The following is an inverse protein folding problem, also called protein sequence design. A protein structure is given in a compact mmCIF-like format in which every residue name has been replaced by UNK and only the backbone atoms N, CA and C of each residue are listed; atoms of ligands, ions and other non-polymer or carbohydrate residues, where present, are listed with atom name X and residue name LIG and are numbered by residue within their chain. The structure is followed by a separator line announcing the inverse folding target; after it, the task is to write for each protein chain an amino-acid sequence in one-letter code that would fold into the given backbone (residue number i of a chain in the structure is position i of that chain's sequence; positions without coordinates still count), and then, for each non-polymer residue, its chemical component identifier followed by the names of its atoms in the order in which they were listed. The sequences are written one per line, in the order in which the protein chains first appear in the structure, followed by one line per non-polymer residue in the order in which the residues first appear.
data_IF_947998419869
#
_entry.id   IF_947998419869
#
_cell.length_a   1.000
_cell.length_b   1.000
_cell.length_c   1.000
_cell.angle_alpha   90.00
_cell.angle_beta   90.00
_cell.angle_gamma   90.00
#
_symmetry.space_group_name_H-M   'P 1'
#
loop_
_entity.id
_entity.type
_entity.pdbx_description
1 polymer ?
#
# COMPACT_ATOMS: atom_id res chain seq x y z
N UNK A 1 46.31 -1.98 -6.29
CA UNK A 1 46.74 -3.22 -5.96
C UNK A 1 47.07 -4.19 -4.76
N UNK A 2 45.95 -4.45 -4.41
CA UNK A 2 46.19 -5.64 -3.62
C UNK A 2 45.04 -6.74 -3.72
N UNK A 3 45.30 -8.33 -4.22
CA UNK A 3 44.42 -9.27 -4.79
C UNK A 3 43.53 -9.64 -3.98
N UNK A 4 42.04 -9.88 -4.08
CA UNK A 4 41.04 -10.34 -3.53
C UNK A 4 41.38 -11.84 -4.13
N UNK A 5 41.26 -12.89 -3.31
CA UNK A 5 41.56 -14.22 -3.55
C UNK A 5 40.51 -14.86 -3.80
N UNK A 6 40.40 -15.56 -5.42
CA UNK A 6 39.58 -15.76 -6.49
C UNK A 6 39.61 -17.81 -5.84
N UNK A 7 38.79 -18.07 -5.00
CA UNK A 7 38.37 -19.22 -5.09
C UNK A 7 37.93 -19.59 -3.59
N UNK A 8 36.19 -19.14 -3.78
CA UNK A 8 35.54 -19.90 -2.24
C UNK A 8 34.97 -20.75 -3.05
N UNK A 9 34.64 -21.71 -2.18
CA UNK A 9 33.95 -23.23 -2.82
C UNK A 9 32.22 -22.71 -3.27
N UNK A 10 31.49 -23.16 -4.01
CA UNK A 10 30.29 -22.68 -4.38
C UNK A 10 29.33 -24.10 -3.31
N UNK A 11 29.64 -23.55 -1.87
CA UNK A 11 28.76 -24.04 -1.21
C UNK A 11 26.94 -23.63 -1.68
N UNK A 12 26.22 -24.43 -2.32
CA UNK A 12 25.09 -24.34 -2.35
C UNK A 12 24.32 -23.51 -1.35
N UNK A 13 24.04 -22.42 -1.32
CA UNK A 13 22.64 -22.08 -0.67
C UNK A 13 21.70 -22.62 -0.69
N UNK A 14 21.36 -23.87 0.03
CA UNK A 14 19.97 -24.30 0.06
C UNK A 14 18.63 -22.87 0.68
N UNK A 15 18.04 -22.88 -0.68
CA UNK A 15 16.64 -22.25 -0.62
C UNK A 15 16.61 -21.97 0.78
N UNK A 16 16.97 -20.40 1.26
CA UNK A 16 16.17 -19.48 2.61
C UNK A 16 15.10 -18.98 1.79
N UNK A 17 13.78 -19.67 1.97
CA UNK A 17 12.41 -18.73 1.86
C UNK A 17 12.46 -17.22 1.94
N UNK A 18 11.47 -16.70 1.00
CA UNK A 18 11.95 -14.59 1.45
C UNK A 18 11.20 -14.78 2.62
N UNK A 19 10.00 -15.61 3.17
CA UNK A 19 9.36 -15.65 3.81
C UNK A 19 10.49 -16.14 5.32
N UNK A 20 11.71 -17.08 5.05
CA UNK A 20 12.48 -16.76 6.64
C UNK A 20 13.56 -15.50 6.52
N UNK A 21 14.17 -15.34 5.68
CA UNK A 21 14.61 -13.74 5.53
C UNK A 21 13.77 -12.90 6.22
N UNK A 22 12.39 -12.67 5.70
CA UNK A 22 11.26 -11.47 6.39
C UNK A 22 11.59 -11.96 7.81
N UNK A 23 11.14 -13.58 8.07
CA UNK A 23 11.45 -13.40 9.04
C UNK A 23 12.39 -12.83 10.28
N UNK A 24 13.57 -13.24 9.51
CA UNK A 24 14.70 -12.55 10.60
C UNK A 24 15.01 -11.28 10.15
N UNK A 25 14.38 -10.61 9.62
CA UNK A 25 14.40 -8.92 9.74
C UNK A 25 13.10 -8.36 10.35
N UNK A 26 11.91 -9.47 11.02
CA UNK A 26 11.13 -9.19 11.92
C UNK A 26 10.05 -8.49 11.15
N UNK A 27 9.91 -9.10 9.98
CA UNK A 27 9.04 -8.31 9.01
C UNK A 27 7.70 -9.82 8.57
N UNK A 28 6.55 -9.03 9.40
CA UNK A 28 5.32 -10.01 8.79
C UNK A 28 4.49 -9.80 7.74
N UNK A 29 4.36 -10.92 6.52
CA UNK A 29 3.03 -10.49 5.81
C UNK A 29 2.09 -11.14 6.04
N UNK A 30 1.12 -10.90 5.52
CA UNK A 30 0.07 -11.65 5.57
C UNK A 30 -0.17 -12.46 5.46
N UNK A 31 0.35 -13.81 4.68
CA UNK A 31 0.36 -15.29 4.98
C UNK A 31 0.49 -15.52 6.03
N UNK A 32 1.69 -15.28 6.74
CA UNK A 32 2.16 -15.93 8.14
C UNK A 32 1.84 -15.13 9.47
N UNK A 33 0.35 -15.13 9.31
CA UNK A 33 -0.43 -13.86 10.24
C UNK A 33 -1.65 -15.06 10.88
N UNK A 34 -1.52 -14.96 11.99
CA UNK A 34 -2.53 -15.49 12.92
C UNK A 34 -3.70 -15.41 12.47
N UNK A 35 -5.41 -16.16 11.94
CA UNK A 35 -6.43 -15.75 11.37
C UNK A 35 -7.05 -15.50 12.44
N UNK A 36 -6.98 -15.49 13.66
CA UNK A 36 -7.70 -14.85 14.54
C UNK A 36 -7.14 -13.36 15.46
N UNK A 37 -6.44 -12.88 14.53
CA UNK A 37 -6.26 -11.42 14.64
C UNK A 37 -7.11 -10.45 13.56
N UNK A 38 -8.11 -10.47 12.72
CA UNK A 38 -8.81 -9.91 11.77
C UNK A 38 -10.08 -10.12 12.17
N UNK A 39 -11.64 -9.56 11.71
CA UNK A 39 -12.76 -10.51 11.39
C UNK A 39 -12.64 -11.17 10.72
N UNK A 40 -13.89 -11.82 11.19
CA UNK A 40 -14.26 -13.15 9.98
C UNK A 40 -14.15 -12.69 8.42
N UNK A 41 -14.63 -11.44 8.01
CA UNK A 41 -15.00 -10.58 7.39
C UNK A 41 -14.09 -10.94 5.92
N UNK A 42 -13.22 -10.93 5.93
CA UNK A 42 -11.72 -11.45 5.07
C UNK A 42 -10.87 -12.68 5.06
N UNK A 43 -11.43 -13.22 4.07
CA UNK A 43 -10.18 -14.96 4.21
C UNK A 43 -9.08 -15.02 3.39
N UNK A 44 -7.84 -15.00 3.75
CA UNK A 44 -6.51 -15.02 2.77
C UNK A 44 -6.08 -16.34 2.52
N UNK A 45 -6.33 -16.54 1.10
CA UNK A 45 -5.24 -18.08 0.75
C UNK A 45 -4.67 -17.86 -0.13
N UNK A 46 -3.14 -17.75 0.42
CA UNK A 46 -2.01 -18.20 -0.67
C UNK A 46 -2.23 -19.66 -1.56
N UNK A 47 -2.01 -19.33 -2.84
CA UNK A 47 -1.55 -20.37 -3.83
C UNK A 47 -0.77 -20.58 -4.01
N UNK A 48 0.40 -22.09 -3.62
CA UNK A 48 1.50 -22.66 -4.19
C UNK A 48 1.83 -22.88 -5.58
N UNK A 49 2.95 -22.41 -6.11
CA UNK A 49 3.74 -22.75 -7.17
C UNK A 49 4.37 -24.01 -6.99
N UNK A 50 4.00 -25.25 -7.91
CA UNK A 50 5.03 -26.77 -7.71
C UNK A 50 5.80 -26.53 -8.81
N UNK A 51 6.91 -27.30 -8.54
CA UNK A 51 7.63 -28.03 -9.59
C UNK A 51 7.36 -29.07 -10.39
N UNK A 52 8.43 -29.74 -11.52
CA UNK A 52 7.58 -30.65 -11.79
C UNK A 52 7.55 -32.22 -11.31
N UNK A 53 8.02 -32.00 -10.10
CA UNK A 53 8.12 -33.09 -9.23
C UNK A 53 7.54 -33.00 -8.37
N UNK A 54 6.19 -32.14 -8.39
CA UNK A 54 5.26 -31.32 -7.00
C UNK A 54 5.64 -30.92 -5.45
N UNK A 55 6.98 -30.52 -5.79
CA UNK A 55 7.57 -29.48 -4.52
C UNK A 55 7.40 -28.27 -5.01
N UNK A 56 6.58 -27.67 -3.37
CA UNK A 56 6.21 -26.14 -3.19
C UNK A 56 7.58 -25.21 -4.08
N UNK A 57 7.72 -24.24 -4.98
CA UNK A 57 8.20 -23.45 -5.49
C UNK A 57 8.53 -22.13 -4.56
N UNK A 58 7.52 -21.51 -4.58
CA UNK A 58 7.09 -20.14 -4.30
C UNK A 58 5.70 -19.89 -4.34
N UNK A 59 4.58 -19.04 -3.28
CA UNK A 59 3.80 -18.87 -3.51
C UNK A 59 3.52 -17.69 -4.61
N UNK A 60 2.48 -17.95 -5.78
CA UNK A 60 2.57 -17.16 -6.92
C UNK A 60 0.93 -16.33 -6.98
N UNK A 61 0.10 -16.84 -6.39
CA UNK A 61 -0.96 -15.72 -6.32
C UNK A 61 -1.99 -16.17 -4.67
N UNK A 62 -2.12 -15.09 -4.75
CA UNK A 62 -3.28 -14.63 -3.26
C UNK A 62 -4.75 -14.80 -3.71
N UNK A 63 -5.62 -15.28 -3.07
CA UNK A 63 -6.94 -14.84 -3.59
C UNK A 63 -7.45 -14.31 -1.74
N UNK A 64 -7.85 -13.05 -1.84
CA UNK A 64 -8.79 -12.47 -0.85
C UNK A 64 -10.50 -12.83 -0.87
N UNK A 65 -10.83 -13.08 -0.20
CA UNK A 65 -12.34 -13.12 -0.01
C UNK A 65 -13.07 -12.40 0.79
N UNK A 66 -13.55 -11.40 0.63
CA UNK A 66 -14.55 -9.96 0.78
C UNK A 66 -15.56 -10.32 1.41
N UNK A 67 -16.61 -10.54 2.87
CA UNK A 67 -17.52 -10.87 3.16
C UNK A 67 -18.29 -9.91 3.68
N UNK A 68 -19.69 -9.23 3.32
CA UNK A 68 -20.71 -8.25 4.21
C UNK A 68 -20.52 -8.62 5.54
N UNK A 69 -21.82 -7.90 6.17
CA UNK A 69 -21.95 -7.64 7.60
C UNK A 69 -22.98 -8.98 7.84
N UNK A 70 -23.43 -9.95 6.80
CA UNK A 70 -23.99 -11.29 7.05
C UNK A 70 -23.14 -12.25 6.79
N UNK A 71 -22.02 -12.41 6.76
CA UNK A 71 -21.17 -13.61 6.47
C UNK A 71 -21.14 -14.13 4.93
N UNK A 72 -21.92 -13.16 4.37
CA UNK A 72 -22.13 -13.82 2.40
C UNK A 72 -20.86 -13.19 1.68
N UNK A 73 -20.39 -13.78 0.89
CA UNK A 73 -19.89 -13.21 -0.39
C UNK A 73 -19.92 -12.50 -1.05
N UNK A 74 -18.87 -11.14 -0.60
CA UNK A 74 -19.36 -9.97 -1.77
C UNK A 74 -18.55 -9.90 -3.25
N UNK A 75 -16.91 -10.55 -2.61
CA UNK A 75 -16.06 -10.37 -4.02
C UNK A 75 -14.82 -11.38 -3.35
N UNK A 76 -14.23 -12.58 -4.06
CA UNK A 76 -13.36 -12.61 -3.96
C UNK A 76 -11.86 -12.18 -5.00
N UNK A 77 -10.98 -11.30 -4.42
CA UNK A 77 -10.23 -10.98 -5.45
C UNK A 77 -8.94 -11.70 -5.85
N UNK A 78 -8.88 -12.17 -7.05
CA UNK A 78 -7.51 -12.98 -7.44
C UNK A 78 -6.39 -12.35 -7.99
N UNK A 79 -5.18 -12.30 -7.36
CA UNK A 79 -4.11 -11.28 -7.39
C UNK A 79 -2.79 -12.49 -7.93
N UNK A 80 -2.22 -12.17 -8.45
CA UNK A 80 -1.17 -12.26 -9.10
C UNK A 80 0.48 -11.71 -8.03
N UNK A 81 1.44 -12.62 -7.61
CA UNK A 81 2.58 -11.85 -6.71
C UNK A 81 3.56 -11.90 -8.34
N UNK A 82 3.25 -12.80 -9.42
CA UNK A 82 4.45 -12.77 -10.08
C UNK A 82 4.90 -11.45 -11.09
N UNK A 83 5.98 -11.42 -10.94
CA UNK A 83 6.48 -10.11 -11.95
C UNK A 83 6.94 -10.53 -13.28
N UNK A 84 7.07 -9.89 -14.35
CA UNK A 84 7.61 -10.70 -15.63
C UNK A 84 8.59 -10.35 -15.41
N UNK A 85 9.35 -11.76 -16.56
CA UNK A 85 11.02 -11.76 -16.61
C UNK A 85 11.84 -10.90 -16.34
N UNK A 86 11.13 -9.78 -17.73
CA UNK A 86 12.30 -8.83 -17.94
C UNK A 86 12.32 -7.64 -16.66
N UNK A 87 11.70 -7.67 -15.71
CA UNK A 87 11.30 -7.08 -13.98
C UNK A 87 11.96 -8.08 -13.20
N UNK A 88 13.07 -9.21 -13.16
CA UNK A 88 13.13 -9.80 -12.09
C UNK A 88 14.92 -9.14 -11.67
N UNK A 89 15.84 -8.60 -12.95
CA UNK A 89 16.38 -8.41 -12.06
C UNK A 89 16.65 -6.67 -11.84
N UNK A 90 15.84 -5.86 -11.43
CA UNK A 90 15.84 -5.00 -10.34
C UNK A 90 15.42 -5.49 -8.66
N UNK A 91 14.39 -6.55 -9.01
CA UNK A 91 14.19 -7.14 -7.35
C UNK A 91 14.73 -7.30 -6.44
N UNK A 92 16.32 -7.92 -6.85
CA UNK A 92 17.20 -8.10 -5.51
C UNK A 92 18.45 -7.03 -5.82
N UNK A 93 18.44 -5.86 -6.38
CA UNK A 93 19.03 -4.48 -6.37
C UNK A 93 18.24 -3.45 -5.13
N UNK A 94 17.26 -3.48 -4.83
CA UNK A 94 16.55 -2.68 -3.76
C UNK A 94 14.96 -3.61 -3.48
N UNK A 95 14.14 -2.43 -2.79
CA UNK A 95 13.20 -2.93 -2.25
C UNK A 95 11.86 -2.94 -2.85
N UNK A 96 12.16 -3.14 -4.47
CA UNK A 96 11.08 -3.23 -5.10
C UNK A 96 10.17 -4.96 -4.80
N UNK A 97 10.67 -5.46 -4.18
CA UNK A 97 10.26 -7.00 -4.17
C UNK A 97 9.06 -6.49 -3.00
N UNK A 98 9.39 -5.72 -2.16
CA UNK A 98 8.33 -5.43 -1.22
C UNK A 98 6.98 -5.16 -1.90
N UNK A 99 6.62 -4.42 -2.89
CA UNK A 99 5.10 -4.27 -4.10
C UNK A 99 4.94 -5.72 -4.46
N UNK A 100 5.00 -6.72 -4.29
CA UNK A 100 4.68 -8.12 -4.31
C UNK A 100 4.26 -8.90 -3.65
N UNK A 101 4.19 -8.26 -2.16
CA UNK A 101 3.92 -9.28 -1.12
C UNK A 101 2.66 -8.74 -0.51
N UNK A 102 1.53 -9.24 0.45
CA UNK A 102 0.50 -8.53 1.04
C UNK A 102 1.21 -8.31 2.78
N UNK A 103 0.61 -6.97 2.59
CA UNK A 103 1.32 -6.48 3.72
C UNK A 103 0.44 -6.56 5.14
N UNK A 104 0.49 -6.70 6.38
CA UNK A 104 -0.23 -6.67 7.26
C UNK A 104 -1.10 -5.69 7.94
N UNK A 105 -0.62 -4.26 7.09
CA UNK A 105 -0.64 -3.03 7.83
C UNK A 105 -2.20 -2.81 6.56
N UNK A 106 -2.08 -3.97 5.49
CA UNK A 106 -2.87 -3.44 4.49
C UNK A 106 -4.29 -3.74 4.81
N UNK A 107 -4.11 -5.40 5.30
CA UNK A 107 -5.36 -6.12 5.42
C UNK A 107 -5.97 -5.27 6.76
N UNK A 108 -5.25 -5.35 8.09
CA UNK A 108 -5.64 -4.62 9.36
C UNK A 108 -6.34 -2.89 8.81
N UNK A 109 -6.12 -2.33 8.11
CA UNK A 109 -6.85 -1.17 7.59
C UNK A 109 -8.08 -1.73 7.01
N UNK A 110 -8.24 -2.26 5.66
CA UNK A 110 -10.07 -3.39 5.14
C UNK A 110 -10.21 -3.50 6.25
N UNK A 111 -10.06 -4.63 7.62
CA UNK A 111 -10.96 -5.08 8.49
C UNK A 111 -11.41 -4.50 8.86
N UNK A 112 -10.41 -3.04 9.85
CA UNK A 112 -10.73 -2.02 10.76
C UNK A 112 -11.71 -1.06 10.24
N UNK A 113 -11.17 -0.59 8.91
CA UNK A 113 -11.68 0.67 8.83
C UNK A 113 -12.78 0.89 7.36
N UNK A 114 -13.08 -0.77 6.86
CA UNK A 114 -13.72 -0.85 5.82
C UNK A 114 -15.34 -1.51 6.17
N UNK A 115 -14.54 -2.39 7.28
CA UNK A 115 -15.58 -4.44 6.81
C UNK A 115 -15.97 -4.33 8.48
N UNK A 116 -15.43 -3.79 9.55
CA UNK A 116 -15.37 -4.75 10.86
C UNK A 116 -17.00 -3.83 11.01
N UNK A 117 -18.08 -4.51 12.40
CA UNK A 117 -18.97 -3.46 12.86
C UNK A 117 -19.13 -2.13 13.29
N UNK A 118 -17.96 -2.49 14.07
CA UNK A 118 -17.88 -1.33 14.28
C UNK A 118 -16.85 0.06 13.34
N UNK A 119 -16.63 0.01 12.27
CA UNK A 119 -16.06 0.93 11.55
C UNK A 119 -15.51 2.26 12.10
N UNK A 120 -14.01 2.28 11.82
CA UNK A 120 -13.59 3.46 12.37
C UNK A 120 -13.05 4.26 11.27
N UNK A 121 -13.05 5.59 11.25
CA UNK A 121 -12.24 6.45 9.91
C UNK A 121 -12.97 7.05 8.89
N UNK A 122 -13.90 5.99 8.29
CA UNK A 122 -14.69 6.28 7.13
C UNK A 122 -16.17 5.85 7.37
N UNK A 123 -16.74 6.94 6.82
CA UNK A 123 -18.39 6.80 6.98
C UNK A 123 -19.05 6.27 6.21
N UNK A 124 -18.66 6.45 4.85
CA UNK A 124 -18.96 6.02 3.72
C UNK A 124 -18.08 5.92 2.14
N UNK A 125 -18.12 4.90 1.36
CA UNK A 125 -16.76 4.76 0.69
C UNK A 125 -17.62 5.05 -0.85
N UNK A 126 -19.04 4.37 -0.66
CA UNK A 126 -20.02 4.87 -1.87
C UNK A 126 -19.99 6.06 -2.24
N UNK A 127 -19.37 6.20 -3.93
CA UNK A 127 -19.30 6.92 -4.38
C UNK A 127 -18.14 7.83 -4.72
N UNK A 128 -17.59 7.66 -3.65
CA UNK A 128 -16.21 8.51 -2.97
C UNK A 128 -14.67 8.40 -4.41
N UNK A 129 -13.99 8.79 -4.44
CA UNK A 129 -12.68 8.98 -5.36
C UNK A 129 -11.56 8.71 -4.00
N UNK A 130 -11.20 7.50 -4.73
CA UNK A 130 -10.38 6.93 -3.69
C UNK A 130 -8.77 6.87 -4.62
N UNK A 131 -7.82 6.85 -3.68
CA UNK A 131 -6.22 7.28 -4.06
C UNK A 131 -5.53 6.59 -3.36
N UNK A 132 -4.47 5.16 -3.63
CA UNK A 132 -3.95 4.54 -2.78
C UNK A 132 -2.27 4.52 -2.90
N UNK A 133 -1.93 5.13 -2.26
CA UNK A 133 0.16 5.21 -2.85
C UNK A 133 1.05 4.34 -2.05
N UNK A 134 1.64 3.86 -3.03
CA UNK A 134 2.73 2.89 -2.77
C UNK A 134 1.92 1.33 -2.75
N UNK A 135 0.61 1.27 -3.26
CA UNK A 135 -0.59 0.26 -3.27
C UNK A 135 0.43 -1.49 -3.15
N UNK A 136 1.14 -1.61 -4.05
CA UNK A 136 1.90 -3.25 -4.10
C UNK A 136 0.43 -4.10 -4.96
N UNK A 137 0.00 -4.90 -4.40
CA UNK A 137 -0.86 -5.65 -4.80
C UNK A 137 -2.46 -4.64 -4.79
N UNK A 138 -2.28 -3.75 -4.85
CA UNK A 138 -3.97 -2.70 -4.29
C UNK A 138 -4.97 -3.58 -3.97
N UNK A 139 -4.85 -4.29 -3.08
CA UNK A 139 -5.94 -4.81 -2.54
C UNK A 139 -6.82 -3.76 -1.23
N UNK A 140 -6.24 -2.98 -0.88
CA UNK A 140 -7.29 -2.08 -0.14
C UNK A 140 -8.04 -1.36 -0.83
N UNK A 141 -7.34 -0.43 -1.84
CA UNK A 141 -8.06 0.45 -3.58
C UNK A 141 -9.36 -0.59 -3.66
N UNK A 142 -8.69 -1.76 -4.27
CA UNK A 142 -9.73 -2.71 -4.86
C UNK A 142 -10.73 -3.24 -4.09
N UNK A 143 -10.84 -3.44 -2.56
CA UNK A 143 -11.88 -3.43 -1.60
C UNK A 143 -12.59 -2.35 -1.38
N UNK A 144 -12.09 -1.06 -1.85
CA UNK A 144 -12.89 0.04 -1.76
C UNK A 144 -13.93 0.01 -2.95
N UNK A 145 -13.06 -0.24 -4.26
CA UNK A 145 -13.95 -0.58 -5.17
C UNK A 145 -15.48 -1.33 -5.15
N UNK A 146 -14.84 -2.45 -4.31
CA UNK A 146 -15.84 -3.59 -4.30
C UNK A 146 -17.41 -3.08 -3.21
N UNK A 147 -16.52 -1.60 -2.21
CA UNK A 147 -17.50 -1.48 -1.27
C UNK A 147 -17.89 -0.23 -1.78
N UNK A 148 -18.03 0.26 -3.77
CA UNK A 148 -19.18 1.10 -3.97
C UNK A 148 -17.96 2.63 -4.05
N UNK A 149 -16.75 2.54 -4.44
CA UNK A 149 -15.99 3.44 -4.66
C UNK A 149 -16.11 4.10 -6.22
N UNK A 150 -16.58 5.41 -6.81
CA UNK A 150 -17.08 5.66 -8.24
C UNK A 150 -15.79 5.54 -9.04
N UNK A 151 -14.17 5.79 -8.18
CA UNK A 151 -13.08 6.25 -9.15
C UNK A 151 -12.28 5.16 -7.97
N UNK A 152 -11.11 4.52 -8.19
CA UNK A 152 -10.10 4.12 -7.66
C UNK A 152 -8.70 4.50 -8.42
N UNK A 153 -7.87 5.07 -8.11
CA UNK A 153 -6.39 5.21 -8.69
C UNK A 153 -5.48 4.34 -7.77
N UNK A 154 -4.95 3.32 -8.18
CA UNK A 154 -3.75 2.44 -7.57
C UNK A 154 -2.72 2.64 -8.05
N UNK A 155 -1.82 3.34 -7.37
CA UNK A 155 -0.52 4.17 -7.66
C UNK A 155 1.12 3.08 -7.17
N UNK A 156 1.88 3.37 -7.99
CA UNK A 156 2.96 2.39 -7.62
C UNK A 156 4.06 2.69 -8.36
N UNK A 157 5.77 2.47 -8.38
CA UNK A 157 6.56 2.55 -9.24
C UNK A 157 6.42 2.35 -10.31
N UNK A 158 6.59 2.24 -11.48
CA UNK A 158 6.93 1.82 -12.84
C UNK A 158 7.05 0.18 -13.04
N UNK A 159 7.59 0.13 -12.74
CA UNK A 159 8.01 -1.64 -12.51
C UNK A 159 6.85 -2.42 -12.08
N UNK A 160 6.08 -2.01 -11.19
CA UNK A 160 4.57 -2.53 -10.71
C UNK A 160 3.49 -2.47 -11.06
N UNK A 161 3.44 -1.23 -12.23
CA UNK A 161 2.24 -0.65 -12.97
C UNK A 161 1.61 -2.02 -13.83
N UNK A 162 2.46 -2.82 -14.33
CA UNK A 162 2.18 -3.93 -15.36
C UNK A 162 1.60 -5.05 -14.29
N UNK A 163 2.02 -5.41 -12.86
CA UNK A 163 1.43 -6.55 -12.02
C UNK A 163 0.00 -5.82 -11.36
N UNK A 164 0.30 -4.42 -11.35
CA UNK A 164 -1.34 -3.81 -10.78
C UNK A 164 -2.60 -4.31 -12.15
N UNK A 165 -2.38 -3.79 -12.80
CA UNK A 165 -2.92 -3.47 -14.06
C UNK A 165 -3.49 -5.47 -14.47
N UNK A 166 -2.56 -6.10 -14.37
CA UNK A 166 -2.71 -7.55 -14.47
C UNK A 166 -4.05 -7.97 -13.37
N UNK A 167 -3.48 -7.47 -12.29
CA UNK A 167 -4.66 -7.60 -10.96
C UNK A 167 -6.04 -7.23 -10.75
N UNK A 168 -5.69 -5.79 -11.59
CA UNK A 168 -7.12 -5.12 -11.94
C UNK A 168 -7.99 -6.22 -13.04
N UNK A 169 -7.29 -6.43 -13.97
CA UNK A 169 -8.43 -6.79 -15.00
C UNK A 169 -8.53 -8.25 -15.09
N UNK A 170 -7.74 -9.33 -13.97
CA UNK A 170 -8.58 -10.27 -13.10
C UNK A 170 -9.77 -10.26 -12.11
N UNK A 171 -10.26 -8.57 -12.17
CA UNK A 171 -11.18 -8.82 -10.72
C UNK A 171 -12.15 -7.67 -11.49
N UNK A 172 -12.43 -6.74 -12.53
CA UNK A 172 -13.00 -5.65 -12.35
C UNK A 172 -13.03 -5.38 -14.35
N UNK A 173 -12.32 -6.21 -15.42
CA UNK A 173 -12.63 -6.19 -16.92
C UNK A 173 -14.08 -7.25 -16.57
N UNK A 174 -14.88 -7.44 -16.24
CA UNK A 174 -16.11 -8.10 -16.44
C UNK A 174 -16.94 -6.45 -17.56
N UNK A 175 -17.66 -7.00 -18.38
CA UNK A 175 -18.46 -6.45 -19.27
C UNK A 175 -20.10 -5.46 -18.67
N UNK A 176 -19.57 -5.33 -17.48
CA UNK A 176 -21.31 -4.67 -16.52
C UNK A 176 -20.99 -3.13 -16.66
N UNK A 177 -21.48 -2.62 -17.32
CA UNK A 177 -21.97 -1.02 -17.12
C UNK A 177 -22.01 -0.27 -15.88
N UNK A 178 -22.02 -0.77 -14.52
CA UNK A 178 -21.78 -0.34 -13.68
C UNK A 178 -20.47 -0.66 -12.87
N UNK A 179 -19.79 -1.39 -13.40
CA UNK A 179 -18.02 -1.33 -12.90
C UNK A 179 -17.25 -0.28 -12.35
N UNK A 180 -16.62 0.02 -10.89
CA UNK A 180 -16.09 1.08 -10.46
C UNK A 180 -14.96 1.65 -11.73
N UNK A 181 -14.63 2.64 -11.48
CA UNK A 181 -13.76 3.17 -12.16
C UNK A 181 -12.15 2.83 -11.88
N UNK A 182 -11.35 1.57 -11.76
CA UNK A 182 -10.38 1.15 -11.18
C UNK A 182 -8.91 1.42 -12.24
N UNK A 183 -8.22 2.08 -11.84
CA UNK A 183 -7.35 2.38 -12.65
C UNK A 183 -5.66 2.18 -12.14
N UNK A 184 -4.85 1.56 -12.73
CA UNK A 184 -3.38 1.36 -12.25
C UNK A 184 -2.05 2.62 -12.99
N UNK A 185 -1.80 3.40 -12.14
CA UNK A 185 -0.79 4.31 -12.45
C UNK A 185 0.34 4.46 -12.10
N UNK A 186 1.30 4.97 -12.82
CA UNK A 186 3.06 4.89 -12.03
C UNK A 186 2.89 6.72 -11.11
N UNK A 187 3.24 6.45 -10.11
CA UNK A 187 3.44 7.46 -9.15
C UNK A 187 4.69 7.51 -8.26
N UNK A 188 5.78 7.89 -8.59
CA UNK A 188 7.31 8.37 -7.65
C UNK A 188 7.23 9.31 -6.69
N UNK A 189 6.35 8.93 -6.07
CA UNK A 189 5.61 10.07 -4.85
C UNK A 189 5.97 11.39 -5.17
N UNK A 190 6.22 12.03 -6.31
CA UNK A 190 6.69 13.23 -6.57
C UNK A 190 5.38 14.61 -7.01
N UNK A 191 5.22 15.43 -5.78
CA UNK A 191 4.34 16.25 -5.60
C UNK A 191 3.86 16.87 -7.13
N UNK A 192 4.71 16.55 -8.31
CA UNK A 192 4.06 17.32 -9.99
C UNK A 192 3.34 16.16 -10.38
N UNK A 193 3.80 15.26 -10.26
CA UNK A 193 3.05 13.57 -10.94
C UNK A 193 1.85 13.85 -10.09
N UNK A 194 1.50 13.59 -8.50
CA UNK A 194 0.55 13.66 -8.01
C UNK A 194 -0.55 14.42 -8.32
N UNK A 195 -0.19 15.90 -8.78
CA UNK A 195 -0.83 17.26 -9.01
C UNK A 195 -1.41 16.52 -10.28
N UNK A 196 -0.54 16.10 -11.65
CA UNK A 196 -0.88 15.78 -12.75
C UNK A 196 -1.86 14.25 -12.63
N UNK A 197 -1.93 13.54 -11.73
CA UNK A 197 -2.67 12.51 -11.72
C UNK A 197 -3.99 13.29 -11.30
N UNK A 198 -4.31 13.90 -10.20
CA UNK A 198 -5.15 14.45 -9.68
C UNK A 198 -5.52 15.45 -10.76
N UNK A 199 -4.91 16.24 -11.78
CA UNK A 199 -5.76 17.04 -12.51
C UNK A 199 -6.44 15.55 -13.97
N UNK A 200 -6.01 14.71 -14.20
CA UNK A 200 -6.35 13.86 -15.09
C UNK A 200 -7.89 13.39 -14.93
N UNK A 201 -7.56 12.53 -13.66
CA UNK A 201 -8.84 11.75 -12.94
C UNK A 201 -9.53 12.68 -12.12
N UNK A 202 -9.52 13.34 -11.81
CA UNK A 202 -10.71 14.40 -10.84
C UNK A 202 -10.85 15.98 -11.28
N UNK A 203 -10.17 16.24 -12.38
CA UNK A 203 -10.11 18.04 -13.05
C UNK A 203 -9.51 18.84 -12.09
N UNK A 204 -8.57 18.34 -11.15
CA UNK A 204 -7.99 19.34 -9.40
C UNK A 204 -8.59 19.41 -9.35
N UNK A 205 -9.90 18.51 -8.89
CA UNK A 205 -10.25 18.27 -7.34
C UNK A 205 -9.26 17.66 -6.45
N UNK A 206 -9.16 17.25 -5.47
CA UNK A 206 -8.81 16.41 -4.28
C UNK A 206 -9.17 14.89 -4.20
N UNK A 207 -8.80 14.17 -3.69
CA UNK A 207 -9.31 12.83 -3.71
C UNK A 207 -10.11 12.91 -2.24
N UNK A 208 -11.59 12.06 -2.37
CA UNK A 208 -11.89 12.26 -1.45
C UNK A 208 -11.43 11.09 -0.28
N UNK A 209 -10.64 10.26 -0.95
CA UNK A 209 -9.53 9.43 0.41
C UNK A 209 -8.60 9.16 -0.33
N UNK A 210 -7.31 9.19 0.43
CA UNK A 210 -6.01 8.35 0.33
C UNK A 210 -5.87 7.58 1.12
N UNK A 211 -4.80 6.42 1.21
CA UNK A 211 -4.50 5.62 1.33
C UNK A 211 -3.10 5.15 0.86
N UNK A 212 -2.78 4.95 2.27
CA UNK A 212 -1.01 4.36 2.38
C UNK A 212 -1.10 3.52 3.05
N UNK A 213 -0.08 1.85 3.11
CA UNK A 213 0.04 0.80 3.89
C UNK A 213 1.30 0.17 3.95
N UNK A 214 1.95 0.30 4.69
CA UNK A 214 3.35 0.23 5.35
C UNK A 214 4.30 0.46 4.42
N UNK A 215 4.22 1.95 4.27
CA UNK A 215 4.88 2.83 3.09
C UNK A 215 6.11 3.78 4.05
N UNK A 216 6.51 3.20 5.04
CA UNK A 216 6.96 4.37 5.92
C UNK A 216 7.75 3.57 7.08
N UNK A 217 9.29 2.89 6.29
CA UNK A 217 10.53 2.11 6.63
C UNK A 217 11.40 2.37 6.86
N UNK A 218 12.49 2.97 7.09
CA UNK A 218 13.50 3.75 7.24
C UNK A 218 14.98 2.46 6.56
N UNK A 219 14.56 1.68 7.50
CA UNK A 219 15.76 0.40 7.31
C UNK A 219 15.47 -0.08 5.82
N UNK A 220 14.26 0.16 5.35
CA UNK A 220 13.75 -0.60 3.70
C UNK A 220 14.06 0.57 2.54
N UNK A 221 13.43 1.35 3.29
CA UNK A 221 12.57 2.62 1.99
C UNK A 221 13.47 3.99 2.38
N UNK A 222 14.46 4.17 3.33
CA UNK A 222 15.45 5.12 3.69
C UNK A 222 14.54 6.20 4.41
N UNK A 223 14.93 7.72 3.36
CA UNK A 223 13.93 8.59 3.57
C UNK A 223 12.93 8.67 2.65
N UNK A 224 12.63 8.62 1.48
CA UNK A 224 11.28 8.12 0.45
C UNK A 224 10.03 8.58 1.29
N UNK A 225 9.63 8.78 3.21
CA UNK A 225 8.93 9.02 3.12
C UNK A 225 8.06 10.46 3.95
N UNK A 226 9.22 10.98 3.10
CA UNK A 226 9.59 12.56 3.03
C UNK A 226 8.32 12.79 1.46
N UNK A 227 9.10 11.93 0.30
CA UNK A 227 8.16 11.85 -0.70
C UNK A 227 6.93 11.49 -0.65
N UNK A 228 6.72 10.30 0.42
CA UNK A 228 5.19 10.54 0.64
C UNK A 228 4.10 11.50 1.19
N UNK A 229 4.92 12.24 1.93
CA UNK A 229 3.99 13.26 2.64
C UNK A 229 3.88 13.65 1.16
N UNK A 230 4.53 14.36 0.50
CA UNK A 230 4.61 15.32 -0.52
C UNK A 230 3.78 14.93 -1.36
N UNK A 231 3.70 13.54 -1.83
CA UNK A 231 2.49 12.83 -2.38
C UNK A 231 1.38 13.11 -1.92
N UNK A 232 1.32 13.09 -0.67
CA UNK A 232 -0.20 13.17 0.41
C UNK A 232 -0.62 14.59 0.26
N UNK A 233 -0.01 15.35 0.56
CA UNK A 233 -0.46 16.63 0.43
C UNK A 233 -0.80 17.21 -1.08
N UNK A 234 0.08 16.76 -1.91
CA UNK A 234 -0.52 17.14 -3.60
C UNK A 234 -1.74 16.30 -3.77
N UNK A 235 -2.19 15.34 -3.31
CA UNK A 235 -3.67 14.70 -3.50
C UNK A 235 -4.75 14.86 -2.59
N UNK A 236 -4.30 15.40 -1.38
CA UNK A 236 -5.28 15.65 -0.54
C UNK A 236 -6.07 16.84 -0.38
N UNK A 237 -6.78 16.97 0.27
CA UNK A 237 -7.43 18.52 0.34
C UNK A 237 -8.40 18.47 1.72
N UNK A 238 -8.97 19.91 2.25
CA UNK A 238 -9.69 19.80 3.41
C UNK A 238 -10.68 18.86 3.55
N UNK A 239 -11.22 18.38 2.93
CA UNK A 239 -12.21 17.37 2.82
C UNK A 239 -12.00 15.83 2.46
N UNK A 240 -10.62 15.84 2.58
CA UNK A 240 -10.23 14.35 2.24
C UNK A 240 -9.98 13.99 3.47
N UNK A 241 -10.13 12.74 3.70
CA UNK A 241 -9.52 11.40 5.00
C UNK A 241 -8.24 10.51 4.36
N UNK A 242 -7.56 10.92 5.12
CA UNK A 242 -5.76 10.23 4.77
C UNK A 242 -6.32 9.04 5.78
N UNK A 243 -6.19 7.90 5.17
CA UNK A 243 -5.59 6.87 6.01
C UNK A 243 -4.88 6.11 6.09
N UNK A 244 -3.46 6.09 6.86
CA UNK A 244 -2.13 5.46 7.18
C UNK A 244 -1.84 4.49 7.75
N UNK A 245 -1.65 3.03 7.39
CA UNK A 245 -1.79 2.03 8.12
C UNK A 245 -0.03 1.72 8.27
N UNK A 246 0.44 1.31 9.61
CA UNK A 246 1.89 0.88 9.66
C UNK A 246 1.99 0.33 10.62
N UNK A 247 2.65 -0.77 10.04
CA UNK A 247 3.45 -1.32 11.58
C UNK A 247 4.88 -1.30 11.92
N UNK A 248 4.63 -0.78 13.33
CA UNK A 248 5.99 -0.51 14.14
C UNK A 248 6.53 -2.02 14.47
N UNK A 249 8.33 -1.57 13.98
CA UNK A 249 9.06 -2.18 14.10
C UNK A 249 10.01 -1.80 15.02
N UNK A 250 10.50 -2.89 15.50
CA UNK A 250 12.10 -2.47 16.06
C UNK A 250 13.15 -2.03 15.88
N UNK A 251 13.92 -1.15 15.65
CA UNK A 251 15.22 -0.98 14.95
C UNK A 251 16.63 -0.81 15.61
N UNK A 252 17.20 -2.02 15.51
CA UNK A 252 18.69 -1.68 16.67
C UNK A 252 19.46 -0.08 16.43
N UNK A 253 19.58 0.76 17.61
CA UNK A 253 20.19 1.26 17.82
C UNK A 253 19.67 2.48 16.44
N UNK A 254 18.10 2.43 15.73
CA UNK A 254 17.97 3.42 14.85
C UNK A 254 16.24 3.49 15.20
N UNK A 255 15.92 4.07 13.81
CA UNK A 255 13.96 4.34 13.78
C UNK A 255 13.68 3.46 12.99
N UNK A 256 12.27 3.36 12.90
CA UNK A 256 11.38 2.46 11.97
C UNK A 256 10.98 3.88 10.73
N UNK A 257 10.92 5.14 11.84
CA UNK A 257 10.67 6.90 11.00
C UNK A 257 9.65 6.64 10.86
N UNK A 258 8.48 6.20 11.30
CA UNK A 258 7.13 6.42 11.73
C UNK A 258 6.78 7.19 12.77
N UNK A 259 7.76 7.81 13.87
CA UNK A 259 7.55 9.20 14.72
C UNK A 259 8.32 10.59 13.58
N UNK A 260 9.18 10.02 12.62
CA UNK A 260 9.22 11.26 12.13
C UNK A 260 8.22 11.64 10.61
N UNK A 261 7.66 11.02 9.94
CA UNK A 261 6.81 10.86 9.29
C UNK A 261 5.80 11.53 9.39
N UNK A 262 5.36 10.95 11.00
CA UNK A 262 4.07 11.82 11.68
C UNK A 262 3.93 13.20 11.99
N UNK A 263 5.17 13.78 12.39
CA UNK A 263 5.84 15.05 13.01
C UNK A 263 5.80 15.74 11.53
N UNK A 264 6.63 15.21 10.44
CA UNK A 264 6.33 15.96 9.13
C UNK A 264 4.93 16.00 8.56
N UNK A 265 4.16 15.25 8.60
CA UNK A 265 2.68 15.33 8.22
C UNK A 265 1.64 16.53 9.63
N UNK A 266 2.27 16.46 10.59
CA UNK A 266 1.92 17.50 11.45
C UNK A 266 2.12 18.73 11.07
N UNK A 267 3.32 19.02 10.76
CA UNK A 267 4.09 20.48 10.40
C UNK A 267 3.71 20.63 9.39
N UNK A 268 2.78 19.72 8.24
CA UNK A 268 1.52 20.13 6.65
C UNK A 268 0.22 20.23 7.36
N UNK A 269 0.13 20.66 8.69
CA UNK A 269 -1.13 20.42 9.10
C UNK A 269 -2.13 19.27 8.63
N UNK A 270 -1.55 18.28 8.65
CA UNK A 270 -2.68 17.14 8.68
C UNK A 270 -2.00 16.37 10.22
N UNK A 271 -3.13 16.33 10.79
CA UNK A 271 -3.11 16.13 12.60
C UNK A 271 -3.89 14.93 12.46
N UNK A 272 -2.78 13.79 13.07
CA UNK A 272 -2.96 12.39 13.15
C UNK A 272 -3.88 12.53 14.07
N UNK A 273 -5.03 11.32 13.76
CA UNK A 273 -5.84 10.62 15.23
C UNK A 273 -5.55 9.27 14.72
N UNK A 274 -4.85 8.42 16.10
CA UNK A 274 -4.85 6.88 16.01
C UNK A 274 -6.61 6.09 15.89
N UNK A 275 -6.50 5.30 15.38
CA UNK A 275 -7.29 4.56 15.37
C UNK A 275 -7.78 2.80 15.89
N UNK A 276 -5.99 2.26 15.73
CA UNK A 276 -5.56 0.83 15.52
C UNK A 276 -4.15 1.16 16.92
N UNK A 277 -4.49 0.83 17.59
CA UNK A 277 -2.91 0.69 18.38
C UNK A 277 -2.18 -0.85 18.28
N UNK A 278 -0.99 -0.65 18.30
CA UNK A 278 0.62 -1.55 17.84
C UNK A 278 0.04 -2.83 17.78
N UNK A 279 0.42 -4.11 17.12
CA UNK A 279 1.98 -3.73 16.05
C UNK A 279 1.31 -3.21 15.43
N UNK A 280 -0.19 -3.05 14.78
CA UNK A 280 0.11 -2.04 13.28
C UNK A 280 -1.33 -1.33 13.79
N UNK A 281 -0.76 0.48 13.64
CA UNK A 281 -1.44 1.61 13.58
C UNK A 281 -1.93 1.28 12.76
N UNK A 282 -3.03 2.52 12.98
CA UNK A 282 -3.76 3.54 12.01
C UNK A 282 -4.26 4.40 12.42
N UNK A 283 -3.52 5.57 11.55
CA UNK A 283 -4.10 6.71 11.78
C UNK A 283 -4.56 7.08 10.72
N UNK A 284 -5.58 8.20 11.07
CA UNK A 284 -6.73 8.84 10.34
C UNK A 284 -6.27 10.72 10.23
N UNK A 285 -5.79 11.08 9.65
CA UNK A 285 -5.45 12.81 9.03
C UNK A 285 -6.91 13.42 8.71
N UNK A 286 -7.08 14.74 9.39
CA UNK A 286 -7.49 15.79 9.06
C UNK A 286 -6.86 17.02 8.78
N UNK A 287 -6.96 17.52 7.75
CA UNK A 287 -6.49 18.98 7.16
C UNK A 287 -7.01 19.71 8.30
N UNK A 288 -6.01 20.36 8.74
CA UNK A 288 -6.33 21.65 9.98
C UNK A 288 -6.38 22.86 8.83
N UNK A 289 -7.27 23.73 8.87
CA UNK A 289 -6.81 25.00 8.29
C UNK A 289 -6.18 25.69 8.98
N UNK A 290 -4.75 26.08 8.49
CA UNK A 290 -4.59 27.49 9.15
C UNK A 290 -5.30 28.14 8.10
N UNK A 291 -5.43 29.29 8.80
CA UNK A 291 -6.06 30.82 8.07
C UNK A 291 -4.88 31.43 8.28
N UNK A 292 -3.16 31.15 8.30
CA UNK A 292 -2.29 31.93 7.82
C UNK A 292 -1.33 31.64 6.45
N UNK A 293 -2.29 30.27 5.99
CA UNK A 293 -1.71 29.94 4.59
C UNK A 293 -2.36 31.13 3.08
N UNK A 294 -1.81 32.45 3.55
CA UNK A 294 -1.85 32.99 2.41
C UNK A 294 -0.82 34.08 2.36
N UNK A 295 -0.27 34.07 3.41
CA UNK A 295 1.29 34.82 3.43
C UNK A 295 2.54 33.92 2.29
N UNK A 296 2.55 32.92 2.05
CA UNK A 296 3.57 32.02 1.25
C UNK A 296 3.23 32.05 -0.33
N UNK A 297 1.51 32.12 -0.36
CA UNK A 297 1.91 31.86 -1.81
C UNK A 297 2.03 33.72 -2.53
N UNK A 298 1.81 34.56 -1.70
CA UNK A 298 1.81 36.24 -2.11
C UNK A 298 3.15 36.52 -2.37
N UNK A 299 4.41 35.57 -1.30
CA UNK A 299 5.45 36.59 -1.05
C UNK A 299 6.72 35.42 -2.36
N UNK A 300 5.98 34.44 -2.77
CA UNK A 300 6.41 34.31 -4.03
C UNK A 300 6.13 34.72 -5.40
N UNK A 301 5.28 35.62 -5.22
CA UNK A 301 4.94 36.76 -6.63
C UNK A 301 5.24 37.99 -6.55
N UNK A 302 5.91 38.53 -5.93
CA UNK A 302 6.67 39.37 -5.32
C UNK A 302 8.66 39.84 -5.39
N UNK A 303 8.82 38.22 -5.34
CA UNK A 303 10.62 38.29 -5.89
C UNK A 303 10.84 38.12 -6.86
#
# INVERSE_FOLDING_TARGET
ARLIPSSAPATTYRDISLSVIMSLLGISVCTDTDESEYSNRLEIHGMESIDSLGQVICQSSLKVSIKDERDILMKALELSLRMTPDAIEPIFSGGAWAGTVLWRAAIRLVDICFLSDNKKGIDELQSASVIELGCGLGVPGMVAAVLGARLVALTEQSNLVSLLDRNIKANFLSDSTNNPRIVARELDWCAEQAIALRNELLDGEPFDIVLSCDCVYIPLYGDSWRALVDAIIAVAGPKSLVLVAVERRYVQGGTDGVDLFLNAMTSANFIPSLISEPPVEIYSFKVHKNDNIKNIIDSSRQQ
#
